data_IF_730166009929
#
_entry.id   IF_730166009929
#
_cell.length_a   1.000
_cell.length_b   1.000
_cell.length_c   1.000
_cell.angle_alpha   90.00
_cell.angle_beta   90.00
_cell.angle_gamma   90.00
#
_symmetry.space_group_name_H-M   'P 1'
#
loop_
_entity.id
_entity.type
_entity.pdbx_description
1 polymer ?
#
# COMPACT_ATOMS: atom_id res chain seq x y z
N UNK A 1 19.68 -32.53 -16.53
CA UNK A 1 18.67 -31.98 -17.58
C UNK A 1 16.72 -31.69 -16.56
N UNK A 2 16.49 -32.40 -16.35
CA UNK A 2 15.36 -32.75 -15.75
C UNK A 2 14.85 -31.43 -15.02
N UNK A 3 15.57 -31.34 -14.12
CA UNK A 3 15.56 -29.85 -13.14
C UNK A 3 15.52 -28.89 -14.22
N UNK A 4 16.30 -28.04 -14.53
CA UNK A 4 16.19 -27.45 -15.79
C UNK A 4 14.97 -27.17 -16.61
N UNK A 5 14.40 -27.98 -17.10
CA UNK A 5 13.26 -28.31 -17.68
C UNK A 5 12.40 -28.12 -16.98
N UNK A 6 12.12 -28.93 -15.70
CA UNK A 6 11.04 -27.98 -14.23
C UNK A 6 11.41 -26.81 -14.00
N UNK A 7 12.56 -26.01 -13.99
CA UNK A 7 12.82 -25.00 -13.77
C UNK A 7 12.31 -23.74 -15.05
N UNK A 8 11.85 -25.00 -15.89
CA UNK A 8 11.17 -23.75 -17.51
C UNK A 8 9.86 -24.23 -17.41
N UNK A 9 9.71 -24.98 -16.59
CA UNK A 9 7.90 -25.08 -16.74
C UNK A 9 7.09 -24.48 -14.87
N UNK A 10 7.79 -24.07 -13.92
CA UNK A 10 7.68 -23.98 -12.91
C UNK A 10 8.12 -22.33 -13.08
N UNK A 11 7.22 -21.48 -13.37
CA UNK A 11 7.58 -20.02 -13.48
C UNK A 11 8.07 -19.03 -11.97
N UNK A 12 9.00 -18.72 -12.11
CA UNK A 12 9.84 -18.33 -10.99
C UNK A 12 9.78 -17.73 -10.18
N UNK A 13 9.37 -18.27 -8.86
CA UNK A 13 9.12 -17.68 -7.39
C UNK A 13 7.20 -17.32 -7.75
N UNK A 14 6.68 -18.34 -6.91
CA UNK A 14 5.27 -18.12 -6.50
C UNK A 14 5.15 -16.55 -5.95
N UNK A 15 4.37 -15.60 -6.70
CA UNK A 15 3.62 -14.54 -6.05
C UNK A 15 3.48 -13.86 -4.75
N UNK A 16 2.92 -15.27 -4.08
CA UNK A 16 2.72 -15.48 -3.20
C UNK A 16 3.83 -15.56 -1.97
N UNK A 17 4.63 -16.00 -2.24
CA UNK A 17 5.99 -15.96 -1.51
C UNK A 17 6.63 -14.67 -1.56
N UNK A 18 6.54 -14.10 -2.67
CA UNK A 18 7.43 -12.54 -2.44
C UNK A 18 6.51 -11.70 -1.59
N UNK A 19 5.42 -11.96 -1.99
CA UNK A 19 4.03 -10.79 -1.33
C UNK A 19 4.44 -11.21 0.58
N UNK A 20 4.50 -12.63 0.60
CA UNK A 20 4.41 -12.95 2.05
C UNK A 20 5.58 -12.67 2.49
N UNK A 21 6.90 -12.90 2.37
CA UNK A 21 8.36 -12.21 2.69
C UNK A 21 8.12 -10.48 2.67
N UNK A 22 7.47 -9.85 1.67
CA UNK A 22 7.29 -8.39 1.61
C UNK A 22 6.40 -7.80 2.47
N UNK A 23 5.22 -8.63 2.96
CA UNK A 23 4.45 -8.69 4.60
C UNK A 23 5.23 -8.43 5.88
N UNK A 24 5.76 -9.59 5.60
CA UNK A 24 6.51 -10.33 7.10
C UNK A 24 8.22 -9.28 7.75
N UNK A 25 8.51 -8.75 6.80
CA UNK A 25 9.59 -7.88 6.68
C UNK A 25 9.52 -5.99 6.63
N UNK A 26 7.85 -5.95 6.75
CA UNK A 26 7.26 -4.89 6.96
C UNK A 26 7.84 -4.23 6.15
N UNK A 27 8.10 -4.28 4.55
CA UNK A 27 8.19 -4.01 3.45
C UNK A 27 6.48 -3.46 2.97
N UNK A 28 5.77 -4.15 2.98
CA UNK A 28 3.90 -3.99 2.77
C UNK A 28 3.23 -4.14 3.96
N UNK A 29 2.47 -3.46 4.21
CA UNK A 29 0.98 -3.55 4.98
C UNK A 29 -0.61 -3.09 4.16
N UNK A 30 -0.52 -4.15 3.78
CA UNK A 30 -2.22 -3.91 3.14
C UNK A 30 -3.46 -3.81 3.79
N UNK A 31 -3.10 -3.62 5.28
CA UNK A 31 -4.59 -3.39 6.14
C UNK A 31 -4.68 -2.06 6.19
N UNK A 32 -6.09 -1.46 6.45
CA UNK A 32 -6.53 0.11 6.81
C UNK A 32 -5.61 -0.14 8.31
N UNK A 33 -4.99 1.02 8.57
CA UNK A 33 -4.27 1.48 9.69
C UNK A 33 -4.81 2.81 10.05
N UNK A 34 -5.10 3.52 11.49
CA UNK A 34 -4.82 4.29 11.38
C UNK A 34 -3.72 5.30 11.71
N UNK A 35 -3.42 6.48 10.99
CA UNK A 35 -1.89 7.03 11.18
C UNK A 35 -2.34 8.32 11.73
N UNK A 36 -1.84 8.93 12.82
CA UNK A 36 -1.24 10.28 13.46
C UNK A 36 -0.78 11.21 13.06
N UNK A 37 -0.80 12.22 12.56
CA UNK A 37 0.21 12.90 11.35
C UNK A 37 0.43 14.14 12.60
N UNK A 38 1.85 14.56 11.89
CA UNK A 38 2.03 16.16 12.34
C UNK A 38 1.40 16.89 11.46
N UNK A 39 0.41 17.45 11.70
CA UNK A 39 -0.13 19.04 11.44
C UNK A 39 0.97 20.31 10.87
N UNK A 40 2.29 20.18 11.86
CA UNK A 40 3.44 21.38 11.23
C UNK A 40 3.80 20.84 10.16
N UNK A 41 3.98 19.67 9.30
CA UNK A 41 4.77 19.14 8.53
C UNK A 41 3.79 18.88 7.08
N UNK A 42 2.66 18.16 7.99
CA UNK A 42 1.82 17.94 6.69
C UNK A 42 0.80 18.73 6.57
N UNK A 43 -0.05 19.37 6.03
CA UNK A 43 -1.12 19.93 6.43
C UNK A 43 -2.44 18.95 5.34
N UNK A 44 -4.08 19.67 6.59
CA UNK A 44 -5.18 18.63 6.76
C UNK A 44 -5.48 18.68 5.12
N UNK A 45 -5.66 19.72 4.51
CA UNK A 45 -5.91 20.30 3.13
C UNK A 45 -5.55 19.46 2.07
N UNK A 46 -4.18 18.75 1.86
CA UNK A 46 -3.66 17.86 0.96
C UNK A 46 -4.83 16.46 0.85
N UNK A 47 -5.28 16.07 2.15
CA UNK A 47 -6.17 15.02 2.09
C UNK A 47 -7.19 15.16 2.17
N UNK A 48 -8.26 16.71 1.96
CA UNK A 48 -9.26 17.00 1.63
C UNK A 48 -10.08 16.71 0.07
N UNK A 49 -10.04 15.57 -0.20
CA UNK A 49 -10.28 14.78 -1.22
C UNK A 49 -11.15 13.24 -0.51
N UNK A 50 -12.04 13.22 -1.49
CA UNK A 50 -13.15 11.88 -0.90
C UNK A 50 -12.41 10.57 -0.73
N UNK A 51 -11.92 10.03 -1.29
CA UNK A 51 -10.92 8.83 -1.10
C UNK A 51 -10.08 9.00 0.18
N UNK A 52 -9.63 10.22 0.97
CA UNK A 52 -9.14 9.87 2.40
C UNK A 52 -9.99 10.11 3.63
N UNK A 53 -10.40 8.88 4.13
CA UNK A 53 -11.25 9.23 5.72
C UNK A 53 -10.49 9.56 6.54
N UNK A 54 -11.28 11.15 6.64
CA UNK A 54 -10.37 11.19 7.80
C UNK A 54 -11.02 11.13 9.37
N UNK A 55 -10.62 10.72 10.29
CA UNK A 55 -10.79 10.42 11.76
C UNK A 55 -10.29 11.89 12.43
N UNK A 56 -11.61 12.75 12.61
CA UNK A 56 -11.53 13.95 13.62
C UNK A 56 -11.23 13.76 15.20
N UNK A 57 -10.02 13.12 15.35
CA UNK A 57 -9.18 13.88 16.25
C UNK A 57 -7.88 14.83 16.39
N UNK A 58 -8.85 16.30 16.26
CA UNK A 58 -8.46 17.60 16.10
C UNK A 58 -7.89 17.56 17.74
N UNK A 59 -6.15 17.40 17.65
CA UNK A 59 -5.26 18.22 18.76
C UNK A 59 -4.48 19.01 18.31
N UNK A 60 -4.21 20.75 18.87
CA UNK A 60 -4.35 22.07 17.98
C UNK A 60 -2.36 21.80 17.08
N UNK A 61 -2.02 20.41 16.94
CA UNK A 61 -1.25 20.56 15.41
C UNK A 61 -1.15 18.64 15.04
N UNK A 62 -2.59 17.92 15.03
CA UNK A 62 -2.52 16.79 15.10
C UNK A 62 -3.64 16.57 14.24
N UNK A 63 -3.94 15.33 13.12
CA UNK A 63 -5.17 14.90 12.48
C UNK A 63 -4.96 13.80 12.58
N UNK A 64 -5.78 12.50 11.96
CA UNK A 64 -5.65 11.28 12.42
C UNK A 64 -6.25 11.14 10.57
N UNK A 65 -5.78 10.76 9.95
CA UNK A 65 -6.69 9.64 8.72
C UNK A 65 -6.46 8.06 8.88
N UNK A 66 -7.67 7.27 8.31
CA UNK A 66 -7.24 5.87 7.62
C UNK A 66 -6.17 6.01 6.34
N UNK A 67 -5.88 4.94 6.17
CA UNK A 67 -4.58 4.89 5.09
C UNK A 67 -4.17 3.19 5.16
N UNK A 68 -3.14 2.92 3.66
CA UNK A 68 -2.99 1.54 3.86
C UNK A 68 -1.60 1.83 3.48
N UNK A 69 -0.42 0.95 4.06
CA UNK A 69 1.17 0.73 3.64
C UNK A 69 1.33 0.65 2.54
N UNK A 70 1.66 0.75 1.27
CA UNK A 70 2.02 0.00 0.21
C UNK A 70 3.11 0.03 0.24
N UNK A 71 4.19 0.47 0.34
CA UNK A 71 5.46 0.34 0.73
C UNK A 71 6.21 1.03 1.48
N UNK A 72 6.97 0.67 2.61
CA UNK A 72 7.75 0.84 3.82
C UNK A 72 9.49 0.39 3.45
N UNK A 73 10.11 1.52 3.64
CA UNK A 73 11.70 1.28 3.57
C UNK A 73 12.42 2.35 4.51
N UNK A 74 13.38 1.81 5.11
CA UNK A 74 14.06 2.68 6.16
C UNK A 74 13.19 3.75 6.94
N UNK A 75 13.33 5.13 6.84
CA UNK A 75 12.59 6.35 6.94
C UNK A 75 11.21 6.54 6.33
N UNK A 76 11.09 5.55 5.32
CA UNK A 76 10.03 6.42 4.50
C UNK A 76 9.11 5.18 4.56
N UNK A 77 7.52 5.90 4.16
CA UNK A 77 6.66 4.95 4.27
C UNK A 77 5.37 5.61 2.87
N UNK A 78 4.97 5.16 2.45
CA UNK A 78 4.08 5.12 0.83
C UNK A 78 3.18 4.92 1.67
N UNK A 79 1.94 5.88 1.90
CA UNK A 79 0.47 5.30 2.01
C UNK A 79 -0.40 6.03 1.44
N UNK A 80 -1.66 5.55 1.31
CA UNK A 80 -2.69 5.12 0.70
C UNK A 80 -3.69 5.21 0.80
N UNK A 81 -5.27 6.11 0.55
CA UNK A 81 -5.67 5.44 0.40
C UNK A 81 -6.60 4.06 0.95
N UNK A 82 -7.42 3.77 1.18
CA UNK A 82 -7.87 2.70 1.50
C UNK A 82 -8.75 1.59 0.38
N UNK A 83 -9.16 2.28 -0.98
CA UNK A 83 -9.58 1.97 -1.58
C UNK A 83 -8.68 1.68 -2.48
N UNK A 84 -7.39 1.64 -2.37
CA UNK A 84 -6.20 1.08 -3.61
C UNK A 84 -5.97 -0.59 -3.28
N UNK A 85 -6.66 -0.90 -2.07
CA UNK A 85 -6.57 -2.38 -1.67
C UNK A 85 -7.08 -3.47 -2.98
N UNK A 86 -7.98 -2.66 -3.05
CA UNK A 86 -8.81 -3.69 -4.52
C UNK A 86 -7.84 -3.50 -6.05
N UNK A 87 -7.71 -2.88 -6.02
CA UNK A 87 -6.96 -2.42 -7.36
C UNK A 87 -5.49 -2.58 -7.73
N UNK A 88 -4.81 -3.03 -6.51
CA UNK A 88 -3.27 -3.54 -6.16
C UNK A 88 -3.84 -5.29 -5.81
N UNK A 89 -4.72 -5.93 -5.50
CA UNK A 89 -5.05 -7.38 -5.32
C UNK A 89 -5.26 -7.39 -6.89
N UNK A 90 -6.42 -6.74 -7.73
CA UNK A 90 -6.25 -7.25 -9.58
C UNK A 90 -4.50 -7.33 -9.67
N UNK A 91 -4.39 -6.37 -9.91
CA UNK A 91 -2.50 -6.10 -10.47
C UNK A 91 -2.19 -6.75 -10.45
N UNK A 92 -1.93 -8.09 -8.92
CA UNK A 92 -1.39 -9.39 -8.74
C UNK A 92 -1.25 -10.31 -9.19
N UNK A 93 -3.02 -10.33 -10.29
CA UNK A 93 -3.72 -11.36 -10.47
C UNK A 93 -3.00 -11.43 -11.53
N UNK A 94 -1.42 -12.29 -11.78
CA UNK A 94 -0.72 -12.73 -13.00
C UNK A 94 -1.80 -13.80 -13.77
N UNK A 95 -2.01 -12.93 -15.08
CA UNK A 95 -2.52 -14.12 -16.21
C UNK A 95 -1.55 -14.47 -17.17
N UNK A 96 -0.99 -15.92 -17.33
CA UNK A 96 -0.50 -16.44 -18.31
C UNK A 96 -0.51 -16.25 -19.55
N UNK A 97 -1.91 -15.94 -19.70
CA UNK A 97 -2.58 -16.03 -21.05
C UNK A 97 -3.20 -14.63 -21.90
N UNK A 98 -3.02 -13.70 -21.25
CA UNK A 98 -3.47 -12.17 -21.39
C UNK A 98 -2.38 -11.21 -20.84
N UNK A 99 -1.36 -10.91 -21.16
CA UNK A 99 -0.50 -9.74 -21.38
C UNK A 99 -1.39 -8.25 -21.25
N UNK A 100 -2.30 -7.81 -22.14
CA UNK A 100 -2.79 -6.87 -22.08
C UNK A 100 -3.90 -6.43 -20.75
N UNK A 101 -4.79 -7.79 -20.14
CA UNK A 101 -5.37 -7.58 -19.07
C UNK A 101 -4.43 -7.27 -17.73
N UNK A 102 -2.97 -7.69 -17.46
CA UNK A 102 -1.86 -7.47 -16.84
C UNK A 102 -1.29 -5.80 -17.08
N UNK A 103 -0.93 -5.58 -18.25
CA UNK A 103 -0.92 -3.42 -18.50
C UNK A 103 -2.29 -2.84 -17.85
N UNK A 104 -3.14 -3.47 -18.50
CA UNK A 104 -4.74 -2.19 -17.76
C UNK A 104 -4.79 -2.37 -16.53
N UNK A 105 -4.60 -3.36 -15.80
CA UNK A 105 -4.39 -3.21 -14.35
C UNK A 105 -2.78 -2.46 -13.49
N UNK A 106 -2.30 -3.22 -14.45
CA UNK A 106 -1.05 -2.56 -13.92
C UNK A 106 -0.97 -0.79 -13.93
N UNK A 107 -1.52 -0.29 -15.39
CA UNK A 107 -2.23 1.11 -15.32
C UNK A 107 -3.05 1.60 -14.24
N UNK A 108 -3.93 0.61 -14.14
CA UNK A 108 -5.17 1.29 -12.60
C UNK A 108 -4.71 1.68 -12.20
N UNK A 109 -3.49 0.70 -11.37
CA UNK A 109 -2.50 0.67 -10.16
C UNK A 109 -1.77 2.22 -10.39
N UNK A 110 -1.46 2.20 -11.47
CA UNK A 110 -0.33 3.60 -11.16
C UNK A 110 -1.27 4.85 -11.37
N UNK A 111 -2.07 5.14 -12.13
CA UNK A 111 -3.18 5.83 -11.85
C UNK A 111 -3.54 6.16 -10.51
N UNK A 112 -3.84 4.87 -9.41
CA UNK A 112 -4.31 5.13 -7.99
C UNK A 112 -2.93 5.34 -6.88
N UNK A 113 -2.23 5.26 -7.61
CA UNK A 113 -1.23 4.95 -6.55
C UNK A 113 -0.26 6.69 -6.69
N UNK A 114 -0.93 7.71 -7.72
CA UNK A 114 -0.84 9.25 -7.92
C UNK A 114 -1.64 9.40 -6.46
N UNK A 115 -2.77 8.77 -5.72
CA UNK A 115 -3.09 9.67 -4.89
C UNK A 115 -2.36 9.47 -3.51
N UNK A 116 -1.59 8.47 -3.84
CA UNK A 116 -0.55 7.84 -2.31
C UNK A 116 0.29 9.22 -2.00
N UNK A 117 0.69 9.43 -0.43
CA UNK A 117 1.68 10.36 -0.15
C UNK A 117 2.98 9.11 0.55
N UNK A 118 4.16 9.86 0.67
CA UNK A 118 5.34 10.10 0.98
C UNK A 118 5.69 10.29 2.01
N UNK A 119 5.43 9.95 3.65
CA UNK A 119 5.47 9.81 4.97
C UNK A 119 6.81 9.87 5.30
N UNK A 120 7.69 10.92 6.03
CA UNK A 120 8.30 10.22 7.07
C UNK A 120 8.17 10.10 7.89
N UNK A 121 8.52 8.42 8.26
CA UNK A 121 8.29 7.55 9.70
C UNK A 121 8.29 8.56 11.15
N UNK A 122 9.25 9.55 10.89
CA UNK A 122 9.13 10.48 12.67
C UNK A 122 7.97 11.30 12.74
N UNK A 123 7.28 11.47 11.32
CA UNK A 123 6.76 12.21 11.36
C UNK A 123 4.94 11.54 11.26
N UNK A 124 5.03 11.10 11.63
CA UNK A 124 3.55 9.78 11.53
C UNK A 124 3.77 8.72 12.69
N UNK A 125 2.58 8.31 13.30
CA UNK A 125 2.57 7.23 14.23
C UNK A 125 1.30 6.56 13.87
N UNK A 126 1.40 4.88 13.59
CA UNK A 126 0.53 4.37 12.57
C UNK A 126 0.04 4.05 14.20
N UNK A 127 -1.18 3.57 14.74
CA UNK A 127 -1.69 2.32 15.77
C UNK A 127 -2.94 2.01 14.71
N UNK A 128 -3.23 0.74 15.83
CA UNK A 128 -4.67 0.06 15.42
C UNK A 128 -5.53 0.14 16.25
N UNK A 129 -6.55 0.89 16.47
CA UNK A 129 -7.42 0.69 17.51
C UNK A 129 -7.51 -0.99 17.60
N UNK A 130 -8.02 -1.11 18.59
CA UNK A 130 -8.18 -2.38 19.18
C UNK A 130 -9.74 -3.02 18.31
N UNK A 131 -10.04 -3.89 17.65
CA UNK A 131 -10.74 -3.96 17.03
C UNK A 131 -12.20 -3.82 17.44
N UNK A 132 -13.02 -3.28 17.23
CA UNK A 132 -14.10 -3.60 17.85
C UNK A 132 -15.49 -4.42 17.00
#
# INVERSE_FOLDING_TARGET
MIIIILSFVINPIPVIIIDTSLRFSGVTDFRVHDYTINGKVYTEEIFDYPEWEKKSLKSENKFTIAGVTIFSYKDISLICPSNIIEIYKESRKFSMFNSKIDDENLKKLREKTQECFIFDKKEIMQWNPPHK
#
